data_IF_574252272931
#
_entry.id   IF_574252272931
#
_cell.length_a   1.000
_cell.length_b   1.000
_cell.length_c   1.000
_cell.angle_alpha   90.00
_cell.angle_beta   90.00
_cell.angle_gamma   90.00
#
_symmetry.space_group_name_H-M   'P 1'
#
loop_
_entity.id
_entity.type
_entity.pdbx_description
1 polymer ?
#
# COMPACT_ATOMS: atom_id res chain seq x y z
N UNK A 1 -65.59 10.76 46.88
CA UNK A 1 -64.63 11.82 46.97
C UNK A 1 -63.07 10.86 46.51
N UNK A 2 -63.16 12.17 45.29
CA UNK A 2 -61.86 11.44 44.55
C UNK A 2 -60.44 12.34 44.86
N UNK A 3 -59.06 11.58 44.89
CA UNK A 3 -57.81 11.68 44.82
C UNK A 3 -57.09 11.46 43.86
N UNK A 4 -55.89 12.06 43.67
CA UNK A 4 -55.88 11.99 42.16
C UNK A 4 -54.64 11.33 41.54
N UNK A 5 -54.36 10.96 40.45
CA UNK A 5 -53.54 10.74 39.36
C UNK A 5 -51.93 11.33 39.62
N UNK A 6 -50.67 9.67 40.42
CA UNK A 6 -49.33 10.23 39.42
C UNK A 6 -49.05 9.50 38.46
N UNK A 7 -49.25 9.80 37.46
CA UNK A 7 -48.38 8.95 35.80
C UNK A 7 -46.72 9.15 36.72
N UNK A 8 -46.06 8.31 36.27
CA UNK A 8 -44.89 8.22 36.65
C UNK A 8 -44.13 7.50 35.39
N UNK A 9 -44.66 8.25 33.93
CA UNK A 9 -43.43 7.42 33.08
C UNK A 9 -41.91 7.46 33.86
N UNK A 10 -41.41 6.12 33.96
CA UNK A 10 -39.86 5.79 33.98
C UNK A 10 -39.46 6.19 32.40
N UNK A 11 -39.05 7.27 31.69
CA UNK A 11 -38.75 7.02 30.42
C UNK A 11 -37.32 6.40 30.52
N UNK A 12 -37.38 4.45 29.36
CA UNK A 12 -36.25 4.29 29.51
C UNK A 12 -34.93 5.64 28.51
N UNK A 13 -34.16 5.60 29.48
CA UNK A 13 -33.25 6.22 29.35
C UNK A 13 -31.85 6.22 29.68
N UNK A 14 -31.41 5.04 28.62
CA UNK A 14 -30.06 4.53 28.55
C UNK A 14 -29.99 4.15 27.52
N UNK A 15 -29.87 4.48 26.16
CA UNK A 15 -29.41 5.22 24.80
C UNK A 15 -28.18 5.28 24.86
N UNK A 16 -27.69 4.17 24.47
CA UNK A 16 -26.38 4.33 23.37
C UNK A 16 -24.96 5.21 23.63
N UNK A 17 -24.67 5.10 24.98
CA UNK A 17 -23.08 5.19 24.85
C UNK A 17 -22.01 4.28 23.45
N UNK A 18 -22.48 4.42 22.50
CA UNK A 18 -21.59 4.81 21.43
C UNK A 18 -20.62 6.00 21.76
N UNK A 19 -19.42 5.59 22.13
CA UNK A 19 -18.80 6.61 21.86
C UNK A 19 -18.62 6.73 20.52
N UNK A 20 -18.31 7.94 20.70
CA UNK A 20 -17.85 8.77 19.22
C UNK A 20 -16.12 8.38 19.29
N UNK A 21 -15.89 7.35 19.10
CA UNK A 21 -14.14 7.31 18.31
C UNK A 21 -14.13 7.22 16.97
N UNK A 22 -14.12 8.62 16.45
CA UNK A 22 -13.50 8.51 15.38
C UNK A 22 -12.33 8.48 15.63
N UNK A 23 -12.45 7.19 15.19
CA UNK A 23 -10.86 6.33 14.75
C UNK A 23 -9.93 6.72 14.12
N UNK A 24 -9.27 8.26 13.67
CA UNK A 24 -8.82 8.64 12.07
C UNK A 24 -7.82 7.75 12.89
N UNK A 25 -6.56 7.06 12.26
CA UNK A 25 -5.61 6.10 12.24
C UNK A 25 -5.04 7.33 12.01
N UNK A 26 -3.60 7.64 12.32
CA UNK A 26 -2.33 8.53 12.31
C UNK A 26 -1.70 7.90 10.88
N UNK A 27 -1.19 8.83 10.35
CA UNK A 27 -0.65 8.32 9.27
C UNK A 27 0.08 8.61 9.29
N UNK A 28 1.65 8.15 8.61
CA UNK A 28 3.05 8.05 8.67
C UNK A 28 3.57 8.28 7.21
N UNK A 29 4.43 8.92 6.73
CA UNK A 29 5.30 8.95 5.75
C UNK A 29 6.07 7.55 5.68
N UNK A 30 5.76 6.89 4.58
CA UNK A 30 6.67 6.07 3.81
C UNK A 30 7.23 6.61 2.41
N UNK A 31 8.70 6.01 2.58
CA UNK A 31 9.44 5.93 1.03
C UNK A 31 10.10 4.85 1.07
N UNK A 32 9.87 4.51 -0.22
CA UNK A 32 10.87 3.30 -0.90
C UNK A 32 11.20 3.62 -2.36
N UNK A 33 12.51 3.02 -2.19
CA UNK A 33 13.29 2.51 -3.20
C UNK A 33 13.40 1.86 -3.79
N UNK A 34 12.20 1.50 -5.12
CA UNK A 34 12.64 -0.20 -5.88
C UNK A 34 13.84 0.16 -6.60
N UNK A 35 14.38 -0.91 -6.65
CA UNK A 35 15.56 -1.83 -7.66
C UNK A 35 14.86 -3.01 -8.40
N UNK A 36 15.06 -2.81 -9.52
CA UNK A 36 14.37 -4.42 -10.15
C UNK A 36 15.24 -4.23 -10.98
N UNK A 37 16.07 -5.94 -11.12
CA UNK A 37 17.13 -6.18 -12.46
C UNK A 37 16.27 -7.02 -13.45
N UNK A 38 16.02 -6.41 -14.42
CA UNK A 38 15.51 -7.15 -15.58
C UNK A 38 16.53 -7.47 -16.49
N UNK A 39 17.87 -7.80 -16.43
CA UNK A 39 19.04 -7.87 -17.34
C UNK A 39 18.46 -9.54 -17.97
N UNK A 40 17.64 -10.40 -16.81
CA UNK A 40 17.07 -11.55 -17.79
C UNK A 40 15.91 -11.66 -18.62
N UNK A 41 15.58 -10.45 -19.07
CA UNK A 41 14.47 -10.25 -20.14
C UNK A 41 14.98 -10.22 -21.26
N UNK A 42 14.59 -10.72 -22.47
CA UNK A 42 15.08 -10.67 -23.70
C UNK A 42 14.04 -8.98 -24.39
N UNK A 43 15.14 -8.33 -24.82
CA UNK A 43 14.34 -6.89 -25.55
C UNK A 43 13.16 -6.15 -24.27
N UNK A 44 14.00 -6.15 -22.88
CA UNK A 44 13.02 -5.64 -21.81
C UNK A 44 14.00 -3.87 -22.72
N UNK A 45 12.85 -2.90 -22.70
CA UNK A 45 13.01 -1.31 -23.22
C UNK A 45 12.48 -0.35 -22.08
N UNK A 46 11.55 -0.76 -21.52
CA UNK A 46 10.63 -0.40 -19.87
C UNK A 46 10.32 -1.44 -18.95
N UNK A 47 10.17 -0.79 -17.62
CA UNK A 47 9.89 -1.43 -16.89
C UNK A 47 9.09 -0.61 -16.20
N UNK A 48 7.41 -0.59 -15.50
CA UNK A 48 6.48 -0.13 -14.66
C UNK A 48 6.25 -0.97 -13.23
N UNK A 49 6.05 0.05 -12.38
CA UNK A 49 5.29 -1.04 -11.17
C UNK A 49 3.65 -0.24 -11.17
N UNK A 50 2.99 -1.03 -10.62
CA UNK A 50 1.81 -0.39 -10.13
C UNK A 50 1.45 -1.26 -8.36
N UNK A 51 0.26 -0.73 -8.08
CA UNK A 51 0.09 -1.39 -6.52
C UNK A 51 -0.70 -0.76 -5.58
N UNK A 52 -0.99 -0.62 -4.79
CA UNK A 52 -2.19 -0.35 -3.39
C UNK A 52 -1.23 1.24 -3.53
N UNK A 53 0.01 1.61 -3.64
CA UNK A 53 0.18 3.14 -3.60
C UNK A 53 -0.03 3.62 -4.66
N UNK A 54 -0.38 3.43 -5.56
CA UNK A 54 -1.19 4.09 -6.80
C UNK A 54 -2.90 4.63 -6.48
N UNK A 55 -3.04 5.59 -7.51
CA UNK A 55 -4.20 6.32 -7.13
C UNK A 55 -5.16 6.38 -8.86
N UNK A 56 -5.81 5.81 -8.95
CA UNK A 56 -6.46 4.60 -7.98
C UNK A 56 -5.78 3.56 -8.09
N UNK A 57 -5.90 2.70 -6.78
CA UNK A 57 -5.14 1.48 -7.02
C UNK A 57 -5.18 0.20 -7.56
N UNK A 58 -4.26 -0.07 -8.16
CA UNK A 58 -3.47 -0.43 -9.46
C UNK A 58 -4.50 -0.59 -10.91
N UNK A 59 -4.47 1.09 -11.21
CA UNK A 59 -4.81 1.40 -12.03
C UNK A 59 -3.71 1.65 -13.17
N UNK A 60 -3.15 2.24 -12.40
CA UNK A 60 -1.87 2.85 -13.65
C UNK A 60 -0.78 2.10 -13.23
N UNK A 61 0.08 2.64 -14.41
CA UNK A 61 1.64 2.28 -14.64
C UNK A 61 2.29 3.29 -13.57
N UNK A 62 3.07 3.12 -13.30
CA UNK A 62 4.42 4.24 -12.55
C UNK A 62 5.23 3.49 -13.45
N UNK A 63 6.15 4.54 -14.49
CA UNK A 63 6.91 4.24 -15.00
C UNK A 63 8.76 4.23 -14.53
N UNK A 64 9.53 3.13 -14.56
CA UNK A 64 10.78 2.98 -13.78
C UNK A 64 11.79 3.80 -14.60
N UNK A 65 12.84 4.14 -14.05
CA UNK A 65 13.69 5.08 -14.25
C UNK A 65 15.03 4.04 -14.71
N UNK A 66 15.87 3.42 -15.80
CA UNK A 66 17.44 2.87 -16.17
C UNK A 66 18.44 3.83 -16.48
N UNK A 67 18.84 5.01 -15.63
CA UNK A 67 20.04 6.31 -15.69
C UNK A 67 21.15 5.47 -16.64
N UNK A 68 21.51 4.89 -15.54
CA UNK A 68 22.39 4.21 -15.50
C UNK A 68 22.85 2.63 -17.07
N UNK A 69 21.68 2.35 -17.24
CA UNK A 69 21.55 1.89 -18.61
C UNK A 69 22.36 0.06 -18.31
N UNK A 70 22.11 0.31 -16.80
CA UNK A 70 22.77 -0.89 -16.64
C UNK A 70 21.58 -2.50 -16.27
N UNK A 71 20.39 -1.80 -16.94
CA UNK A 71 19.38 -3.08 -16.96
C UNK A 71 18.32 -3.33 -15.51
N UNK A 72 18.97 -2.58 -14.76
CA UNK A 72 18.02 -1.96 -12.95
C UNK A 72 17.65 -1.12 -13.15
N UNK A 73 16.23 -1.15 -13.09
CA UNK A 73 14.99 -0.18 -13.21
C UNK A 73 14.80 0.41 -11.66
N UNK A 74 14.75 1.78 -11.81
CA UNK A 74 14.78 2.26 -10.56
C UNK A 74 13.59 3.26 -10.06
N UNK A 75 12.57 3.29 -9.14
CA UNK A 75 11.76 4.06 -8.61
C UNK A 75 11.20 4.42 -7.37
N UNK A 76 11.67 6.20 -6.74
CA UNK A 76 11.29 6.34 -5.86
C UNK A 76 9.60 6.71 -5.41
N UNK A 77 9.05 5.99 -4.55
CA UNK A 77 8.06 6.35 -4.20
C UNK A 77 7.43 6.90 -2.77
N UNK A 78 6.89 7.94 -2.35
CA UNK A 78 6.74 8.63 -1.19
C UNK A 78 5.29 8.71 -0.60
N UNK A 79 4.55 7.94 0.52
CA UNK A 79 2.90 8.29 0.53
C UNK A 79 2.99 8.32 1.70
N UNK A 80 1.77 9.70 2.30
CA UNK A 80 1.43 9.39 3.61
C UNK A 80 0.43 8.40 4.03
N UNK A 81 0.98 7.50 4.94
CA UNK A 81 -0.20 6.43 4.91
C UNK A 81 -0.54 5.46 6.68
N UNK A 82 -1.67 4.99 6.56
CA UNK A 82 -1.51 3.89 7.81
C UNK A 82 -1.20 2.75 7.45
N UNK A 83 -1.35 2.32 6.58
CA UNK A 83 -1.14 1.21 5.90
C UNK A 83 0.14 0.40 6.57
N UNK A 84 0.09 -1.00 7.18
CA UNK A 84 1.43 -1.80 7.50
C UNK A 84 2.05 -2.58 6.04
N UNK A 85 1.04 -2.88 5.23
CA UNK A 85 1.52 -3.14 3.97
C UNK A 85 0.85 -2.48 2.72
N UNK A 86 1.60 -2.71 1.86
CA UNK A 86 1.39 -2.59 0.33
C UNK A 86 1.74 -3.79 -0.33
N UNK A 87 0.93 -3.65 -1.11
CA UNK A 87 0.67 -4.97 -2.44
C UNK A 87 1.22 -4.20 -4.10
N UNK A 88 2.11 -4.76 -4.63
CA UNK A 88 2.45 -4.16 -5.69
C UNK A 88 2.97 -5.59 -6.54
N UNK A 89 2.93 -4.71 -8.28
CA UNK A 89 3.59 -5.54 -9.13
C UNK A 89 4.63 -5.08 -10.18
N UNK A 90 5.53 -5.40 -10.90
CA UNK A 90 6.61 -4.88 -11.83
C UNK A 90 5.43 -5.34 -12.89
N UNK A 91 5.44 -4.47 -14.04
CA UNK A 91 5.05 -4.64 -15.30
C UNK A 91 5.89 -4.41 -16.60
N UNK A 92 6.31 -5.07 -17.37
CA UNK A 92 6.76 -5.05 -18.64
C UNK A 92 6.60 -4.10 -19.84
N UNK A 93 7.16 -3.49 -20.93
CA UNK A 93 6.90 -2.46 -21.86
C UNK A 93 5.34 -2.79 -22.00
N UNK A 94 4.99 -4.06 -22.14
CA UNK A 94 3.68 -4.69 -23.33
C UNK A 94 2.82 -4.71 -21.86
N UNK A 95 2.90 -3.65 -20.49
CA UNK A 95 1.57 -4.28 -20.09
C UNK A 95 1.80 -5.67 -19.04
N UNK A 96 2.91 -6.71 -19.56
CA UNK A 96 2.32 -7.78 -19.16
C UNK A 96 2.98 -8.09 -17.46
N UNK A 97 2.21 -8.64 -16.52
CA UNK A 97 2.72 -8.51 -15.13
C UNK A 97 3.75 -9.42 -15.02
N UNK A 98 4.81 -9.15 -14.16
CA UNK A 98 5.84 -10.08 -13.37
C UNK A 98 4.75 -10.86 -12.77
N UNK A 99 5.68 -12.30 -12.64
CA UNK A 99 5.50 -13.57 -11.75
C UNK A 99 3.72 -14.35 -11.90
N UNK A 100 3.77 -14.23 -13.43
CA UNK A 100 2.34 -14.49 -13.83
C UNK A 100 1.69 -15.87 -12.86
N UNK A 101 0.31 -15.66 -12.43
CA UNK A 101 -0.26 -16.83 -11.79
C UNK A 101 0.10 -16.80 -10.43
N UNK A 102 1.26 -15.94 -9.97
CA UNK A 102 1.56 -16.40 -9.13
C UNK A 102 1.18 -14.84 -8.19
N UNK A 103 1.51 -14.94 -6.40
CA UNK A 103 0.87 -13.67 -6.02
C UNK A 103 1.42 -12.40 -5.99
N UNK A 104 0.82 -11.14 -5.32
CA UNK A 104 1.76 -10.11 -5.42
C UNK A 104 2.81 -10.10 -4.64
N UNK A 105 4.14 -8.98 -4.82
CA UNK A 105 4.89 -8.75 -3.90
C UNK A 105 4.19 -7.72 -2.85
N UNK A 106 4.89 -7.61 -1.24
CA UNK A 106 4.58 -7.33 -0.14
C UNK A 106 5.11 -6.46 -0.02
N UNK A 107 5.29 -5.06 0.50
CA UNK A 107 6.16 -4.63 1.58
C UNK A 107 5.90 -4.62 2.68
N UNK A 108 6.31 -4.77 3.76
CA UNK A 108 5.81 -4.12 5.24
C UNK A 108 6.14 -2.96 5.74
N UNK A 109 5.58 -2.32 6.34
CA UNK A 109 5.73 -1.00 7.23
C UNK A 109 5.75 -0.99 8.64
N UNK A 110 6.65 -0.27 9.33
CA UNK A 110 6.17 -0.72 10.55
C UNK A 110 5.30 1.20 11.02
N UNK A 111 4.77 1.08 12.13
CA UNK A 111 3.72 2.00 12.27
C UNK A 111 4.39 3.38 12.84
N UNK A 112 5.46 3.97 12.19
CA UNK A 112 6.53 5.24 12.23
C UNK A 112 6.64 5.21 10.69
N UNK A 113 7.58 6.98 10.83
CA UNK A 113 7.60 7.41 9.18
C UNK A 113 9.44 6.38 9.11
N UNK A 114 9.25 5.49 7.89
CA UNK A 114 10.38 5.09 7.43
C UNK A 114 10.42 4.87 5.73
N UNK A 115 11.76 4.95 5.43
CA UNK A 115 12.48 4.24 4.27
C UNK A 115 12.84 3.41 4.28
N UNK A 116 12.99 2.64 3.27
CA UNK A 116 13.37 1.37 3.07
C UNK A 116 13.84 1.17 1.43
N UNK A 117 14.47 0.90 1.02
CA UNK A 117 14.90 -0.08 -0.69
C UNK A 117 14.40 -1.43 -0.66
N UNK A 118 13.88 -2.05 -1.98
CA UNK A 118 13.05 -3.10 -2.01
C UNK A 118 13.84 -3.45 -3.35
N UNK A 119 14.75 -4.47 -3.19
CA UNK A 119 15.45 -5.12 -4.38
C UNK A 119 14.79 -6.34 -4.72
N UNK A 120 14.91 -7.27 -6.21
CA UNK A 120 14.17 -8.08 -6.23
C UNK A 120 14.89 -8.58 -7.93
N UNK A 121 14.51 -9.45 -8.49
CA UNK A 121 14.72 -9.32 -9.76
C UNK A 121 13.58 -9.87 -11.00
N UNK A 122 13.30 -9.31 -11.97
CA UNK A 122 11.94 -9.56 -12.27
C UNK A 122 11.47 -10.90 -12.54
N UNK A 123 10.52 -11.29 -12.78
CA UNK A 123 10.20 -12.80 -12.66
C UNK A 123 10.54 -14.14 -11.80
N UNK A 124 11.86 -13.25 -10.55
CA UNK A 124 12.00 -14.07 -9.44
C UNK A 124 10.96 -13.76 -7.98
N UNK A 125 10.61 -14.85 -7.62
CA UNK A 125 9.56 -14.53 -6.56
C UNK A 125 10.29 -13.95 -5.29
N UNK A 126 11.89 -14.18 -5.22
CA UNK A 126 12.25 -13.55 -4.01
C UNK A 126 12.56 -11.69 -4.34
N UNK A 127 12.49 -10.97 -3.21
CA UNK A 127 12.76 -9.90 -3.22
C UNK A 127 12.73 -9.25 -1.88
N UNK A 128 14.26 -8.32 -1.69
CA UNK A 128 14.41 -7.85 0.07
C UNK A 128 14.34 -6.42 0.24
N UNK A 129 13.74 -6.32 1.21
CA UNK A 129 13.57 -5.19 2.10
C UNK A 129 14.58 -4.76 2.66
N UNK A 130 15.09 -3.65 2.20
CA UNK A 130 16.32 -3.33 3.81
C UNK A 130 15.70 -2.04 3.94
N UNK A 131 15.45 -1.60 5.34
CA UNK A 131 15.56 -1.01 6.18
C UNK A 131 16.81 0.44 6.34
N UNK A 132 16.72 1.55 6.20
CA UNK A 132 17.49 2.46 5.93
C UNK A 132 17.33 3.40 7.35
#
# INVERSE_FOLDING_TARGET
MMIQRSKNLVPLLSIIFVCFTSCVQETHLKTVTFKVDATAIDSITAVGIKGNFTSPPWDRIIPMSDEEQDGIYELKVTRKTADHQAEFKFVDQNGIYELKGQGNRVLHFKYEPERLTYIARFNDPHGEQIKQ
#
